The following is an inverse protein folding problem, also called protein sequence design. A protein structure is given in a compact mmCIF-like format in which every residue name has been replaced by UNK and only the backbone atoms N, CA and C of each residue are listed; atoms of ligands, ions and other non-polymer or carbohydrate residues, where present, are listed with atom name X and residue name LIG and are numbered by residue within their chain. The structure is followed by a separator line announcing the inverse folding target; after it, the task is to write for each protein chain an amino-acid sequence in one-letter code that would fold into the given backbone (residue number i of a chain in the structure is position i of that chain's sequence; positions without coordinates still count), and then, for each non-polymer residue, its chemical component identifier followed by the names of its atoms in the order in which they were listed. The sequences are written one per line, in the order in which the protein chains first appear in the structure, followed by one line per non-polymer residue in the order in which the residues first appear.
data_IF_709712480878
#
_entry.id   IF_709712480878
#
_cell.length_a   1.000
_cell.length_b   1.000
_cell.length_c   1.000
_cell.angle_alpha   90.00
_cell.angle_beta   90.00
_cell.angle_gamma   90.00
#
_symmetry.space_group_name_H-M   'P 1'
#
loop_
_entity.id
_entity.type
_entity.pdbx_description
1 polymer ?
#
# COMPACT_ATOMS: atom_id res chain seq x y z
N UNK A 1 -32.97 -26.79 27.92
CA UNK A 1 -32.05 -27.54 26.94
C UNK A 1 -31.07 -26.47 26.43
N UNK A 2 -29.90 -26.55 26.72
CA UNK A 2 -28.99 -25.78 26.16
C UNK A 2 -27.42 -26.33 25.40
N UNK A 3 -27.90 -25.91 24.15
CA UNK A 3 -27.10 -25.92 22.51
C UNK A 3 -25.83 -26.23 22.84
N UNK A 4 -24.91 -26.41 22.98
CA UNK A 4 -23.20 -26.53 23.38
C UNK A 4 -22.81 -25.55 21.96
N UNK A 5 -21.89 -24.38 22.49
CA UNK A 5 -21.44 -23.53 21.51
C UNK A 5 -20.51 -24.49 20.40
N UNK A 6 -20.55 -24.10 19.16
CA UNK A 6 -19.84 -24.74 18.44
C UNK A 6 -18.62 -24.38 18.72
N UNK A 7 -17.41 -25.46 17.92
CA UNK A 7 -16.12 -25.27 17.94
C UNK A 7 -15.91 -23.95 16.76
N UNK A 8 -14.25 -23.06 16.99
CA UNK A 8 -14.34 -22.09 16.05
C UNK A 8 -14.06 -22.80 14.47
N UNK A 9 -15.22 -22.73 13.52
CA UNK A 9 -15.15 -22.88 12.45
C UNK A 9 -16.01 -24.42 11.93
N UNK A 10 -16.70 -24.73 13.41
CA UNK A 10 -17.75 -25.96 13.08
C UNK A 10 -19.16 -24.84 12.39
N UNK A 11 -19.28 -24.02 12.49
CA UNK A 11 -20.48 -22.94 12.28
C UNK A 11 -20.48 -22.72 10.43
N UNK A 12 -19.58 -23.16 10.19
CA UNK A 12 -19.40 -23.03 8.36
C UNK A 12 -20.27 -24.19 7.91
N UNK A 13 -20.80 -24.50 6.67
CA UNK A 13 -22.03 -25.59 5.86
C UNK A 13 -21.01 -25.71 4.99
N UNK A 14 -20.50 -27.39 5.05
CA UNK A 14 -19.95 -27.74 3.60
C UNK A 14 -18.22 -28.04 4.15
N UNK A 15 -18.05 -28.98 3.22
CA UNK A 15 -16.72 -29.17 3.02
C UNK A 15 -15.50 -27.77 2.87
N UNK A 16 -14.80 -27.51 3.49
CA UNK A 16 -14.05 -26.43 3.09
C UNK A 16 -13.23 -26.44 1.94
N UNK A 17 -12.67 -25.42 0.76
CA UNK A 17 -12.36 -25.43 -0.14
C UNK A 17 -10.51 -25.97 0.37
N UNK A 18 -10.03 -26.79 0.33
CA UNK A 18 -8.58 -26.59 0.46
C UNK A 18 -7.73 -26.23 -0.79
N UNK A 19 -7.30 -25.22 0.12
CA UNK A 19 -6.38 -23.95 -0.82
C UNK A 19 -4.47 -24.81 -0.51
N UNK A 20 -4.17 -25.18 -1.83
CA UNK A 20 -3.01 -25.97 -2.02
C UNK A 20 -1.76 -24.22 -1.92
N UNK A 21 -1.14 -24.58 -0.41
CA UNK A 21 -0.06 -23.80 -0.52
C UNK A 21 1.22 -23.54 -1.16
N UNK A 22 1.23 -24.69 -2.12
CA UNK A 22 2.20 -24.50 -3.09
C UNK A 22 1.85 -23.78 -4.25
N UNK A 23 0.54 -23.71 -4.94
CA UNK A 23 0.12 -22.80 -5.55
C UNK A 23 0.50 -21.10 -4.88
N UNK A 24 -0.27 -21.22 -4.08
CA UNK A 24 -0.41 -19.79 -3.70
C UNK A 24 1.16 -19.06 -3.24
N UNK A 25 2.21 -19.73 -3.24
CA UNK A 25 3.40 -19.43 -3.15
C UNK A 25 4.25 -19.06 -4.06
N UNK A 26 3.44 -19.68 -5.24
CA UNK A 26 4.21 -19.28 -6.91
C UNK A 26 3.07 -18.19 -7.42
N UNK A 27 1.97 -18.02 -7.04
CA UNK A 27 1.33 -16.89 -7.32
C UNK A 27 1.93 -15.15 -6.68
N UNK A 28 2.60 -15.72 -5.08
CA UNK A 28 3.00 -14.27 -4.77
C UNK A 28 4.67 -14.12 -5.57
N UNK A 29 4.91 -15.27 -5.26
CA UNK A 29 6.47 -14.94 -6.33
C UNK A 29 6.11 -14.32 -7.40
N UNK A 30 5.53 -15.20 -8.35
CA UNK A 30 5.05 -13.77 -9.66
C UNK A 30 4.73 -12.45 -9.43
N UNK A 31 3.36 -12.55 -8.25
CA UNK A 31 3.55 -10.85 -7.65
C UNK A 31 4.22 -10.00 -7.90
N UNK A 32 5.38 -10.65 -6.44
CA UNK A 32 6.74 -9.81 -6.20
C UNK A 32 7.84 -9.56 -7.68
N UNK A 33 7.64 -10.58 -8.25
CA UNK A 33 8.42 -10.34 -9.49
C UNK A 33 7.92 -9.36 -10.19
N UNK A 34 6.50 -9.28 -10.36
CA UNK A 34 5.80 -8.40 -11.18
C UNK A 34 6.16 -6.69 -10.65
N UNK A 35 6.31 -6.79 -9.22
CA UNK A 35 6.28 -5.53 -8.47
C UNK A 35 7.93 -5.18 -8.65
N UNK A 36 8.73 -5.94 -8.71
CA UNK A 36 10.44 -5.37 -9.03
C UNK A 36 10.49 -5.64 -10.65
N UNK A 37 9.66 -5.84 -11.49
CA UNK A 37 9.70 -5.40 -12.95
C UNK A 37 8.96 -4.28 -13.30
N UNK A 38 7.91 -3.62 -12.38
CA UNK A 38 7.32 -2.90 -12.70
C UNK A 38 7.69 -1.59 -11.75
N UNK A 39 8.85 -1.98 -10.97
CA UNK A 39 9.04 -0.87 -10.40
C UNK A 39 9.79 0.01 -10.77
N UNK A 40 9.77 1.52 -10.98
CA UNK A 40 10.74 2.41 -11.61
C UNK A 40 12.11 1.89 -10.84
N UNK A 41 13.10 1.74 -11.52
CA UNK A 41 14.46 1.85 -10.65
C UNK A 41 14.66 2.74 -9.60
N UNK A 42 14.17 2.61 -8.69
CA UNK A 42 14.51 3.64 -7.26
C UNK A 42 15.88 3.98 -7.09
N UNK A 43 16.86 3.22 -8.16
CA UNK A 43 18.46 3.14 -7.82
C UNK A 43 18.95 3.66 -9.05
N UNK A 44 18.17 4.70 -9.68
CA UNK A 44 18.68 5.91 -10.64
C UNK A 44 17.76 7.17 -10.37
N UNK A 45 17.75 7.36 -9.22
CA UNK A 45 17.84 8.72 -9.34
C UNK A 45 18.40 9.62 -9.86
N UNK A 46 18.43 9.42 -11.27
CA UNK A 46 19.31 10.40 -12.58
C UNK A 46 19.97 11.42 -11.41
N UNK A 47 20.96 11.83 -10.98
CA UNK A 47 21.22 13.58 -11.07
C UNK A 47 21.02 14.58 -11.99
N UNK A 48 19.82 14.32 -12.17
CA UNK A 48 19.31 15.13 -13.46
C UNK A 48 18.82 16.45 -12.92
N UNK A 49 19.41 17.29 -13.15
CA UNK A 49 19.25 19.14 -12.20
C UNK A 49 17.75 19.36 -12.62
N UNK A 50 17.00 18.82 -13.43
CA UNK A 50 15.84 19.10 -13.79
C UNK A 50 14.81 18.51 -12.90
N UNK A 51 15.56 17.15 -12.66
CA UNK A 51 14.14 16.55 -11.28
C UNK A 51 14.27 17.04 -10.29
N UNK A 52 15.58 17.52 -9.70
CA UNK A 52 15.62 18.23 -8.18
C UNK A 52 15.12 19.34 -8.42
N UNK A 53 15.53 20.19 -9.37
CA UNK A 53 14.47 21.34 -9.47
C UNK A 53 12.74 21.25 -9.09
N UNK A 54 12.36 20.71 -9.93
CA UNK A 54 10.61 20.28 -9.85
C UNK A 54 10.45 19.83 -8.66
N UNK A 55 11.24 18.83 -7.52
CA UNK A 55 10.84 18.37 -6.50
C UNK A 55 10.82 19.67 -5.34
N UNK A 56 12.19 20.42 -5.69
CA UNK A 56 12.55 21.31 -4.74
C UNK A 56 11.02 22.73 -4.91
N UNK A 57 10.50 22.86 -6.80
CA UNK A 57 9.80 23.65 -6.77
C UNK A 57 8.33 22.80 -5.90
N UNK A 58 8.03 21.86 -5.94
CA UNK A 58 7.04 20.97 -5.01
C UNK A 58 7.05 21.29 -4.02
N UNK A 59 7.93 21.04 -3.04
CA UNK A 59 8.00 21.44 -2.15
C UNK A 59 7.66 22.72 -1.08
N UNK A 60 8.54 23.79 -2.07
CA UNK A 60 7.79 25.13 -1.89
C UNK A 60 6.54 25.41 -2.05
N UNK A 61 6.08 24.88 -3.02
CA UNK A 61 4.21 25.00 -3.15
C UNK A 61 3.63 24.30 -2.04
N UNK A 62 4.47 22.96 -1.26
CA UNK A 62 3.51 22.64 -0.09
C UNK A 62 3.67 22.88 1.00
N UNK A 63 4.82 24.04 0.85
CA UNK A 63 5.10 24.73 1.68
C UNK A 63 4.27 25.44 1.82
N UNK A 64 3.60 26.52 1.26
CA UNK A 64 3.01 27.43 0.66
C UNK A 64 1.52 26.93 0.89
N UNK A 65 0.80 26.07 0.67
CA UNK A 65 -0.69 25.45 0.64
C UNK A 65 -0.41 25.30 2.55
N UNK A 66 0.42 24.73 3.42
CA UNK A 66 0.30 24.62 4.32
C UNK A 66 0.35 25.91 5.27
N UNK A 67 0.95 26.66 4.97
CA UNK A 67 1.71 28.21 5.52
C UNK A 67 -0.29 28.81 5.34
N UNK A 68 -0.77 28.90 3.78
CA UNK A 68 -2.18 29.31 4.41
C UNK A 68 -3.24 28.44 4.97
N UNK A 69 -3.50 26.77 4.81
CA UNK A 69 -3.86 26.54 5.91
C UNK A 69 -3.76 27.44 7.19
N UNK A 70 -2.57 26.92 7.28
CA UNK A 70 -2.38 27.53 9.31
C UNK A 70 -2.82 28.67 9.28
N UNK A 71 -2.80 29.66 8.30
CA UNK A 71 -3.30 31.20 8.55
C UNK A 71 -4.60 31.04 8.65
N UNK A 72 -5.53 30.44 8.04
CA UNK A 72 -6.86 30.11 7.67
C UNK A 72 -7.30 29.92 9.17
N UNK A 73 -6.94 28.93 9.55
CA UNK A 73 -7.49 28.53 11.33
C UNK A 73 -7.10 29.84 12.24
N UNK A 74 -5.83 30.25 12.29
CA UNK A 74 -5.51 31.58 13.19
C UNK A 74 -6.88 32.84 12.84
N UNK A 75 -7.48 32.66 11.82
CA UNK A 75 -9.12 33.76 11.42
C UNK A 75 -10.15 33.52 12.40
N UNK A 76 -10.03 32.22 12.94
CA UNK A 76 -10.90 31.87 13.20
C UNK A 76 -11.26 31.93 14.84
#
# INVERSE_FOLDING_TARGET
MSTPIPRPGEHLPGTRPTVDPARVREEVDALLTRVREGAPAADAASTDQSVLLEQAEMLERAHEVLVQALSTVDKI
#
